data_IF_225883828194
#
_entry.id   IF_225883828194
#
_cell.length_a   1.000
_cell.length_b   1.000
_cell.length_c   1.000
_cell.angle_alpha   90.00
_cell.angle_beta   90.00
_cell.angle_gamma   90.00
#
_symmetry.space_group_name_H-M   'P 1'
#
loop_
_entity.id
_entity.type
_entity.pdbx_description
1 polymer ?
#
# COMPACT_ATOMS: atom_id res chain seq x y z
N UNK A 1 7.33 -13.11 20.24
CA UNK A 1 7.52 -14.43 18.94
C UNK A 1 6.72 -15.56 19.08
N UNK A 2 5.27 -14.94 19.10
CA UNK A 2 4.04 -16.07 18.54
C UNK A 2 3.49 -15.77 16.99
N UNK A 3 3.63 -14.78 16.81
CA UNK A 3 3.59 -13.91 15.52
C UNK A 3 4.04 -14.22 14.39
N UNK A 4 5.34 -14.60 14.49
CA UNK A 4 6.44 -14.69 12.83
C UNK A 4 6.27 -15.52 12.11
N UNK A 5 5.36 -16.37 12.33
CA UNK A 5 5.62 -17.79 11.18
C UNK A 5 3.96 -17.66 10.79
N UNK A 6 3.01 -16.68 11.46
CA UNK A 6 1.50 -16.75 10.81
C UNK A 6 1.82 -15.81 9.45
N UNK A 7 1.19 -16.89 8.35
CA UNK A 7 0.51 -15.82 7.26
C UNK A 7 -1.07 -15.43 7.12
N UNK A 8 -0.50 -14.18 8.02
CA UNK A 8 -2.17 -13.64 8.00
C UNK A 8 -3.50 -13.86 7.42
N UNK A 9 -2.52 -13.89 5.57
CA UNK A 9 -3.90 -14.42 4.76
C UNK A 9 -4.63 -15.37 5.11
N UNK A 10 -3.64 -16.47 5.48
CA UNK A 10 -4.40 -17.74 5.47
C UNK A 10 -6.05 -17.66 6.39
N UNK A 11 -6.14 -16.78 7.14
CA UNK A 11 -7.36 -16.73 7.45
C UNK A 11 -7.82 -15.39 7.32
N UNK A 12 -9.07 -16.21 6.51
CA UNK A 12 -10.37 -15.62 5.25
C UNK A 12 -10.70 -14.27 5.84
N UNK A 13 -10.86 -14.49 6.77
CA UNK A 13 -11.71 -13.49 7.83
C UNK A 13 -11.00 -12.47 8.00
N UNK A 14 -9.99 -12.15 8.68
CA UNK A 14 -8.47 -11.56 8.86
C UNK A 14 -8.12 -11.32 7.32
N UNK A 15 -7.93 -11.86 6.49
CA UNK A 15 -7.71 -11.40 4.88
C UNK A 15 -8.52 -10.28 4.55
N UNK A 16 -10.21 -10.46 4.67
CA UNK A 16 -11.51 -9.74 4.60
C UNK A 16 -11.18 -8.08 4.77
N UNK A 17 -11.00 -9.01 6.15
CA UNK A 17 -11.18 -7.31 6.88
C UNK A 17 -10.46 -6.32 6.86
N UNK A 18 -8.32 -6.67 6.18
CA UNK A 18 -7.34 -6.00 6.25
C UNK A 18 -7.24 -5.46 4.41
N UNK A 19 -8.41 -6.19 3.60
CA UNK A 19 -8.45 -5.81 1.92
C UNK A 19 -9.57 -4.49 2.66
N UNK A 20 -10.29 -4.88 3.33
CA UNK A 20 -11.45 -3.36 3.11
C UNK A 20 -11.39 -2.30 4.03
N UNK A 21 -9.92 -2.79 5.12
CA UNK A 21 -9.20 -1.16 5.50
C UNK A 21 -8.80 -0.78 5.18
N UNK A 22 -7.60 -1.54 3.98
CA UNK A 22 -6.74 -1.27 3.50
C UNK A 22 -6.77 -0.63 2.68
N UNK A 23 -8.39 -0.52 1.19
CA UNK A 23 -9.04 -0.12 0.31
C UNK A 23 -9.65 1.42 1.03
N UNK A 24 -10.31 1.26 2.34
CA UNK A 24 -11.01 2.27 2.89
C UNK A 24 -9.96 3.02 2.80
N UNK A 25 -8.85 3.34 3.48
CA UNK A 25 -8.02 3.70 3.96
C UNK A 25 -7.25 4.55 2.91
N UNK A 26 -6.50 3.77 1.93
CA UNK A 26 -5.85 4.33 0.93
C UNK A 26 -6.06 4.66 0.16
N UNK A 27 -7.31 4.55 -0.13
CA UNK A 27 -8.48 5.55 -1.39
C UNK A 27 -8.99 6.83 -0.50
N UNK A 28 -9.31 6.96 0.66
CA UNK A 28 -10.09 7.98 1.70
C UNK A 28 -8.91 9.13 1.44
N UNK A 29 -7.63 8.19 1.73
CA UNK A 29 -6.02 9.60 1.67
C UNK A 29 -6.03 10.17 0.49
N UNK A 30 -6.42 9.88 -0.84
CA UNK A 30 -6.47 10.29 -2.08
C UNK A 30 -8.18 10.98 -2.19
N UNK A 31 -8.87 11.50 -1.49
CA UNK A 31 -10.46 11.81 -1.29
C UNK A 31 -11.41 11.01 -2.39
N UNK A 32 -11.31 9.80 -1.83
CA UNK A 32 -12.80 8.58 -2.29
C UNK A 32 -13.78 9.15 -1.15
N UNK A 33 -14.78 9.15 -1.53
CA UNK A 33 -15.61 9.43 -0.45
C UNK A 33 -16.62 8.45 0.28
N UNK A 34 -16.36 7.15 -0.42
CA UNK A 34 -17.22 6.07 0.16
C UNK A 34 -16.33 5.81 1.63
N UNK A 35 -17.59 5.46 2.81
CA UNK A 35 -17.68 5.18 3.88
C UNK A 35 -16.47 3.61 4.16
N UNK A 36 -15.99 3.34 5.32
CA UNK A 36 -15.95 2.04 5.47
C UNK A 36 -16.88 1.29 5.32
N UNK A 37 -18.11 1.36 5.87
CA UNK A 37 -18.99 0.26 5.74
C UNK A 37 -19.55 0.05 4.23
N UNK A 38 -19.51 1.16 3.53
CA UNK A 38 -19.69 0.91 2.43
C UNK A 38 -18.65 0.48 1.45
N UNK A 39 -17.70 0.26 1.77
CA UNK A 39 -17.10 -0.62 1.44
C UNK A 39 -16.60 -1.56 1.70
N UNK A 40 -16.82 -1.98 2.65
CA UNK A 40 -17.50 -3.22 3.51
C UNK A 40 -18.82 -4.21 2.37
N UNK A 41 -19.75 -3.51 2.53
CA UNK A 41 -20.63 -3.82 2.09
C UNK A 41 -20.18 -4.34 0.50
N UNK A 42 -19.66 -3.67 0.01
CA UNK A 42 -19.81 -3.96 -1.58
C UNK A 42 -18.01 -4.97 -1.73
N UNK A 43 -17.12 -5.07 -1.11
CA UNK A 43 -16.46 -5.90 -0.60
C UNK A 43 -16.78 -7.46 -0.54
N UNK A 44 -17.96 -7.77 0.50
CA UNK A 44 -18.18 -8.41 0.89
C UNK A 44 -19.56 -9.05 0.58
N UNK A 45 -20.86 -8.10 0.16
CA UNK A 45 -22.01 -8.29 -0.20
C UNK A 45 -22.42 -8.25 -1.78
N UNK A 46 -21.12 -7.41 -2.73
CA UNK A 46 -21.27 -7.11 -3.80
C UNK A 46 -22.09 -6.04 -3.74
N UNK A 47 -22.42 -5.61 -2.99
CA UNK A 47 -24.14 -4.08 -2.99
C UNK A 47 -23.19 -2.90 -2.89
N UNK A 48 -23.51 -1.50 -4.14
CA UNK A 48 -23.12 -0.60 -4.58
C UNK A 48 -24.07 0.41 -3.88
N UNK A 49 -23.97 1.29 -2.92
CA UNK A 49 -24.51 2.69 -2.36
C UNK A 49 -24.70 3.63 -4.00
N UNK A 50 -26.31 3.82 -3.75
CA UNK A 50 -26.87 4.93 -5.03
C UNK A 50 -25.92 6.46 -4.92
N UNK A 51 -25.38 6.52 -6.22
CA UNK A 51 -24.95 7.76 -6.48
C UNK A 51 -23.24 7.98 -6.05
N UNK A 52 -22.77 6.22 -6.49
CA UNK A 52 -21.19 5.95 -6.43
C UNK A 52 -20.95 6.37 -8.04
N UNK A 53 -19.90 7.41 -7.80
CA UNK A 53 -19.31 7.90 -8.89
C UNK A 53 -18.72 6.84 -9.77
N UNK A 54 -18.40 6.57 -10.89
CA UNK A 54 -17.71 5.43 -11.68
C UNK A 54 -15.96 5.02 -11.15
N UNK A 55 -15.61 6.20 -11.00
CA UNK A 55 -14.51 6.36 -10.48
C UNK A 55 -14.30 5.72 -9.55
N UNK A 56 -15.05 6.07 -7.95
CA UNK A 56 -15.12 5.53 -6.80
C UNK A 56 -15.15 4.49 -6.70
N UNK A 57 -16.09 3.76 -7.59
CA UNK A 57 -16.15 2.35 -7.67
C UNK A 57 -15.17 1.27 -7.88
N UNK A 58 -14.95 1.86 -9.30
CA UNK A 58 -13.32 1.20 -9.62
C UNK A 58 -12.08 1.26 -8.94
N UNK A 59 -12.09 2.48 -8.20
CA UNK A 59 -10.70 2.36 -7.25
C UNK A 59 -11.10 1.65 -5.69
N UNK A 60 -11.98 0.91 -5.20
CA UNK A 60 -11.95 -0.06 -4.33
C UNK A 60 -12.04 -1.32 -5.26
N UNK A 61 -12.90 -1.35 -6.40
CA UNK A 61 -12.89 -2.56 -7.01
C UNK A 61 -11.68 -3.13 -7.79
N UNK A 62 -10.90 -2.16 -8.06
CA UNK A 62 -9.24 -2.49 -8.04
C UNK A 62 -8.66 -2.81 -7.25
N UNK A 63 -8.94 -2.49 -6.24
CA UNK A 63 -8.25 -3.42 -4.74
C UNK A 63 -8.43 -4.42 -4.42
N UNK A 64 -9.67 -4.88 -4.76
CA UNK A 64 -10.56 -6.58 -4.57
C UNK A 64 -9.62 -7.17 -5.35
N UNK A 65 -9.38 -6.63 -6.77
CA UNK A 65 -8.71 -7.52 -8.06
C UNK A 65 -7.14 -7.84 -7.38
N UNK A 66 -6.38 -6.78 -7.33
CA UNK A 66 -5.12 -6.67 -6.85
C UNK A 66 -5.25 -7.67 -5.60
N UNK A 67 -6.05 -7.82 -4.77
CA UNK A 67 -5.80 -9.01 -3.27
C UNK A 67 -5.11 -9.87 -3.76
N UNK A 68 -5.72 -10.98 -4.68
CA UNK A 68 -5.55 -12.06 -5.24
C UNK A 68 -4.08 -12.15 -5.61
N UNK A 69 -3.89 -11.21 -6.40
CA UNK A 69 -2.19 -10.69 -6.57
C UNK A 69 -1.51 -10.92 -5.44
N UNK A 70 -1.94 -9.93 -4.54
CA UNK A 70 -0.98 -9.42 -2.67
C UNK A 70 -0.80 -11.07 -1.84
N UNK A 71 -2.33 -11.97 -1.75
CA UNK A 71 -2.31 -12.69 -1.59
C UNK A 71 -1.26 -14.21 -2.22
N UNK A 72 -1.13 -14.25 -3.16
CA UNK A 72 -0.79 -15.24 -4.45
C UNK A 72 1.51 -14.55 -4.22
N UNK A 73 1.30 -13.32 -3.65
CA UNK A 73 2.86 -13.02 -3.93
C UNK A 73 3.32 -13.11 -2.66
N UNK A 74 2.70 -13.20 -0.87
CA UNK A 74 2.54 -13.68 -0.15
C UNK A 74 3.45 -15.06 0.03
N UNK A 75 2.77 -15.67 -0.58
CA UNK A 75 3.15 -17.47 -0.89
C UNK A 75 4.18 -17.65 -1.67
N UNK A 76 4.43 -16.79 -2.42
CA UNK A 76 5.78 -17.07 -3.72
C UNK A 76 6.67 -16.36 -3.06
N UNK A 77 6.39 -15.30 -2.35
CA UNK A 77 7.60 -14.57 -2.07
C UNK A 77 8.32 -13.81 -3.19
N UNK A 78 7.95 -13.38 -4.46
CA UNK A 78 8.63 -12.75 -5.53
C UNK A 78 9.59 -11.39 -4.99
N UNK A 79 10.82 -11.18 -5.65
CA UNK A 79 11.60 -10.04 -5.34
C UNK A 79 10.62 -8.78 -5.92
N UNK A 80 10.53 -7.44 -5.15
CA UNK A 80 10.01 -6.22 -5.71
C UNK A 80 11.28 -5.97 -7.07
N UNK A 81 10.32 -5.65 -8.14
CA UNK A 81 11.25 -5.57 -9.76
C UNK A 81 9.79 -4.55 -10.00
N UNK A 82 10.40 -4.01 -11.24
CA UNK A 82 9.97 -3.00 -11.60
C UNK A 82 8.08 -3.66 -12.61
N UNK A 83 8.33 -4.67 -13.07
CA UNK A 83 7.13 -5.58 -13.20
C UNK A 83 6.46 -5.47 -12.06
N UNK A 84 6.46 -6.00 -11.09
CA UNK A 84 5.74 -6.04 -10.25
C UNK A 84 5.25 -4.33 -9.67
N UNK A 85 6.16 -3.61 -9.81
CA UNK A 85 5.87 -2.24 -9.38
C UNK A 85 4.64 -1.55 -10.75
N UNK A 86 4.92 -1.71 -11.61
CA UNK A 86 4.15 -1.34 -12.90
C UNK A 86 2.70 -2.43 -12.93
N UNK A 87 2.77 -3.65 -12.34
CA UNK A 87 1.48 -4.63 -12.30
C UNK A 87 0.58 -4.51 -11.18
N UNK A 88 1.18 -3.88 -9.73
CA UNK A 88 0.17 -2.94 -8.51
C UNK A 88 -0.37 -1.77 -9.33
N UNK A 89 0.65 -0.67 -9.74
CA UNK A 89 0.16 0.15 -10.45
C UNK A 89 -0.87 0.04 -11.85
N UNK A 90 -0.92 -1.34 -12.96
CA UNK A 90 -1.90 -0.88 -13.75
C UNK A 90 -3.19 -1.67 -12.92
N UNK A 91 -3.14 -2.83 -11.96
CA UNK A 91 -4.28 -3.17 -11.14
C UNK A 91 -4.99 -1.71 -10.46
N UNK A 92 -4.50 -1.39 -9.99
CA UNK A 92 -4.93 0.08 -9.05
C UNK A 92 -5.73 0.96 -9.89
N UNK A 93 -4.94 0.76 -11.23
CA UNK A 93 -5.92 1.94 -12.40
C UNK A 93 -6.66 1.63 -13.01
N UNK A 94 -6.60 0.57 -13.38
CA UNK A 94 -7.44 -0.23 -14.71
C UNK A 94 -8.73 0.43 -14.59
N UNK A 95 -9.16 0.60 -15.57
CA UNK A 95 -10.72 1.55 -16.12
C UNK A 95 -10.73 3.07 -15.23
N UNK A 96 -10.00 3.14 -14.80
CA UNK A 96 -9.35 4.53 -14.00
C UNK A 96 -8.49 5.60 -15.28
N UNK A 97 -7.40 4.94 -15.59
CA UNK A 97 -6.00 5.42 -16.41
C UNK A 97 -6.44 4.99 -17.74
N UNK A 98 -5.64 5.69 -19.06
CA UNK A 98 -5.53 4.87 -20.09
C UNK A 98 -4.17 4.47 -20.11
N UNK A 99 -3.18 5.27 -19.41
CA UNK A 99 -1.97 4.10 -19.32
C UNK A 99 -1.68 4.09 -18.12
N UNK A 100 -2.90 3.27 -17.37
CA UNK A 100 -2.33 2.11 -16.35
C UNK A 100 -0.88 1.12 -16.48
N UNK A 101 -0.11 1.07 -15.43
CA UNK A 101 0.71 0.77 -15.19
C UNK A 101 2.07 0.54 -16.17
N UNK A 102 1.76 2.22 -16.66
CA UNK A 102 3.39 2.91 -17.80
C UNK A 102 3.79 4.05 -17.02
N UNK A 103 4.65 4.22 -17.52
CA UNK A 103 5.45 5.42 -16.49
C UNK A 103 5.07 6.50 -17.18
N UNK A 104 4.90 6.94 -16.26
CA UNK A 104 4.56 8.88 -16.94
C UNK A 104 5.66 9.42 -17.87
N UNK A 105 5.08 10.21 -19.06
CA UNK A 105 5.62 10.47 -20.01
C UNK A 105 5.96 11.97 -19.80
N UNK A 106 5.43 12.49 -19.47
CA UNK A 106 5.18 13.88 -18.95
C UNK A 106 5.79 14.12 -17.32
N UNK A 107 6.16 15.70 -17.08
CA UNK A 107 6.71 15.82 -16.13
C UNK A 107 5.23 16.06 -14.79
N UNK A 108 5.38 15.59 -13.89
CA UNK A 108 4.32 16.17 -12.81
C UNK A 108 4.08 16.78 -11.50
N UNK A 109 3.65 16.94 -11.00
CA UNK A 109 3.68 17.84 -9.61
C UNK A 109 2.90 17.54 -8.40
N UNK A 110 2.83 17.09 -7.33
CA UNK A 110 2.62 16.82 -6.39
C UNK A 110 2.07 18.30 -5.74
N UNK A 111 0.14 18.03 -5.42
CA UNK A 111 -0.34 19.78 -4.89
C UNK A 111 0.50 19.66 -3.32
N UNK A 112 0.86 21.07 -2.91
CA UNK A 112 1.59 21.13 -2.00
C UNK A 112 2.68 20.88 -0.53
N UNK A 113 3.42 19.89 -2.35
CA UNK A 113 4.80 19.65 -1.91
C UNK A 113 6.10 20.16 -2.19
N UNK A 114 6.72 20.68 -1.32
CA UNK A 114 7.69 21.55 -1.01
C UNK A 114 9.24 21.10 -1.86
N UNK A 115 9.09 19.84 -2.95
CA UNK A 115 9.67 19.16 -3.79
C UNK A 115 9.57 18.91 -5.08
N UNK A 116 10.19 18.81 -5.69
CA UNK A 116 9.83 18.69 -7.33
C UNK A 116 10.00 16.99 -7.55
N UNK A 117 8.93 16.33 -8.29
CA UNK A 117 9.29 14.97 -8.53
C UNK A 117 10.50 14.59 -9.72
N UNK A 118 10.50 13.39 -9.72
CA UNK A 118 11.73 13.42 -10.88
C UNK A 118 11.24 13.50 -12.47
N UNK A 119 12.08 14.41 -13.20
CA UNK A 119 11.20 14.48 -14.58
C UNK A 119 11.75 12.93 -15.34
N UNK A 120 10.43 13.31 -16.29
CA UNK A 120 9.58 12.07 -16.97
C UNK A 120 10.50 10.99 -17.50
N UNK A 121 11.46 11.86 -18.16
CA UNK A 121 13.26 11.36 -19.00
C UNK A 121 13.70 10.75 -18.58
N UNK A 122 13.95 10.48 -16.96
CA UNK A 122 14.76 10.07 -16.14
C UNK A 122 14.16 8.65 -15.17
N UNK A 123 12.67 8.72 -15.57
CA UNK A 123 11.81 7.44 -14.73
C UNK A 123 12.39 6.57 -14.74
N UNK A 124 12.72 5.73 -15.74
CA UNK A 124 13.40 4.08 -16.37
C UNK A 124 14.10 3.91 -15.58
N UNK A 125 15.31 4.84 -15.31
CA UNK A 125 16.58 4.87 -14.77
C UNK A 125 16.49 4.48 -13.23
N UNK A 126 16.00 5.85 -12.83
CA UNK A 126 15.54 6.27 -11.30
C UNK A 126 15.01 4.96 -10.55
N UNK A 127 13.47 4.38 -11.64
CA UNK A 127 13.23 3.53 -10.71
C UNK A 127 13.91 1.68 -11.01
N UNK A 128 14.52 1.66 -11.71
CA UNK A 128 15.55 0.57 -11.70
C UNK A 128 16.49 0.49 -10.46
N UNK A 129 17.34 1.83 -10.16
CA UNK A 129 18.27 2.35 -9.17
C UNK A 129 17.54 2.30 -7.98
N UNK A 130 16.08 2.19 -7.54
CA UNK A 130 15.22 2.38 -6.68
C UNK A 130 15.08 0.84 -6.44
N UNK A 131 14.76 0.21 -6.97
CA UNK A 131 14.27 -1.24 -6.77
C UNK A 131 15.95 -1.80 -6.46
N UNK A 132 16.58 -1.99 -7.40
CA UNK A 132 17.83 -2.61 -6.80
C UNK A 132 18.65 -2.30 -5.39
N UNK A 133 18.59 -0.85 -5.04
CA UNK A 133 18.54 -0.39 -3.54
C UNK A 133 17.74 -0.98 -2.68
N UNK A 134 16.31 -0.82 -2.58
CA UNK A 134 15.73 -1.47 -2.15
C UNK A 134 16.56 -2.80 -1.97
N UNK A 135 15.91 -4.01 -2.84
CA UNK A 135 16.59 -5.11 -3.05
C UNK A 135 17.77 -5.78 -2.17
N UNK A 136 18.84 -4.84 -2.37
CA UNK A 136 19.84 -4.85 -1.60
C UNK A 136 20.07 -4.70 -0.36
N UNK A 137 19.25 -3.67 0.41
CA UNK A 137 19.12 -3.30 1.30
C UNK A 137 18.76 -3.90 2.10
N UNK A 138 17.78 -4.82 1.65
CA UNK A 138 16.75 -5.78 2.62
C UNK A 138 17.24 -6.95 2.49
N UNK A 139 18.60 -7.68 1.55
CA UNK A 139 18.99 -8.62 1.71
C UNK A 139 20.27 -8.48 2.43
N UNK A 140 20.76 -7.22 3.28
CA UNK A 140 21.52 -7.49 4.46
C UNK A 140 20.88 -6.98 5.70
N UNK A 141 19.55 -6.61 5.62
CA UNK A 141 18.80 -6.43 6.85
C UNK A 141 18.68 -7.17 7.65
N UNK A 142 19.33 -7.15 8.74
CA UNK A 142 19.53 -8.06 10.05
C UNK A 142 18.06 -8.33 11.10
N UNK A 143 17.48 -7.10 10.91
CA UNK A 143 16.08 -7.22 12.05
C UNK A 143 14.82 -6.74 11.55
N UNK A 144 13.56 -7.10 12.14
CA UNK A 144 12.47 -6.69 11.54
C UNK A 144 12.29 -5.21 11.75
N UNK A 145 13.15 -4.21 12.60
CA UNK A 145 13.34 -2.73 12.64
C UNK A 145 13.81 -2.54 11.45
N UNK A 146 14.91 -2.72 11.44
CA UNK A 146 16.20 -2.39 9.74
C UNK A 146 15.12 -3.06 8.87
N UNK A 147 14.63 -3.64 8.35
CA UNK A 147 13.64 -3.76 7.58
C UNK A 147 12.48 -3.17 7.12
N UNK A 148 12.13 -2.40 8.44
CA UNK A 148 10.33 -1.84 8.11
C UNK A 148 10.91 -0.24 8.31
N UNK A 149 12.05 -0.02 8.32
CA UNK A 149 12.89 1.30 8.34
C UNK A 149 12.78 1.34 6.91
N UNK A 150 13.62 0.13 5.53
CA UNK A 150 13.49 0.32 4.47
C UNK A 150 12.15 0.27 3.86
N UNK A 151 11.98 -0.30 4.15
CA UNK A 151 10.09 0.05 3.81
C UNK A 151 9.95 1.35 3.66
N UNK A 152 9.79 2.40 5.21
CA UNK A 152 9.39 3.40 4.85
C UNK A 152 10.16 4.45 4.22
N UNK A 153 11.74 4.25 4.13
CA UNK A 153 12.96 5.05 3.60
C UNK A 153 11.85 4.96 1.93
N UNK A 154 11.80 3.44 1.39
CA UNK A 154 11.77 3.03 -0.04
C UNK A 154 10.51 3.99 -0.21
N UNK A 155 9.82 3.69 0.53
CA UNK A 155 8.10 4.80 0.52
C UNK A 155 8.36 6.11 0.17
N UNK A 156 8.91 6.87 0.99
CA UNK A 156 9.42 8.34 0.74
C UNK A 156 9.69 8.39 -0.26
N UNK A 157 11.36 7.54 -0.68
CA UNK A 157 11.90 7.72 -2.29
C UNK A 157 10.94 7.71 -3.53
N UNK A 158 10.06 6.67 -3.14
CA UNK A 158 8.39 6.08 -4.57
C UNK A 158 8.37 7.46 -4.72
N UNK A 159 7.35 8.47 -3.53
CA UNK A 159 6.47 9.22 -3.56
C UNK A 159 7.63 10.39 -4.24
N UNK A 160 8.53 10.82 -4.04
CA UNK A 160 9.81 11.83 -4.31
C UNK A 160 9.68 11.71 -5.93
N UNK A 161 10.11 10.14 -6.81
CA UNK A 161 10.15 9.56 -7.98
C UNK A 161 9.39 10.10 -8.53
N UNK A 162 7.49 9.90 -8.33
CA UNK A 162 6.47 9.92 -8.97
C UNK A 162 6.46 9.33 -10.01
N UNK A 163 6.64 8.35 -10.56
CA UNK A 163 6.86 7.52 -11.27
C UNK A 163 5.45 7.38 -12.64
N UNK A 164 4.74 7.70 -12.19
CA UNK A 164 3.06 7.04 -12.81
C UNK A 164 2.82 9.06 -12.94
N UNK A 165 1.82 9.13 -14.27
CA UNK A 165 0.59 10.08 -14.17
C UNK A 165 -0.33 10.31 -13.05
N UNK A 166 -0.59 9.33 -12.39
CA UNK A 166 -1.90 9.26 -11.24
C UNK A 166 -1.77 8.53 -10.52
N UNK A 167 -2.17 7.97 -9.30
CA UNK A 167 -2.22 6.35 -8.34
C UNK A 167 -1.01 6.25 -7.66
N UNK A 168 0.25 7.23 -7.62
CA UNK A 168 1.31 6.91 -6.78
C UNK A 168 1.19 6.87 -5.75
N UNK A 169 0.26 7.46 -5.01
CA UNK A 169 0.12 7.29 -3.31
C UNK A 169 -0.39 5.79 -3.40
N UNK A 170 -1.80 5.31 -3.69
CA UNK A 170 -2.38 4.21 -3.76
C UNK A 170 -1.07 2.87 -3.96
N UNK A 171 -0.49 2.98 -5.10
CA UNK A 171 0.62 1.98 -5.54
C UNK A 171 1.65 2.43 -4.64
N UNK A 172 2.47 3.24 -3.90
CA UNK A 172 3.41 3.07 -2.56
C UNK A 172 2.95 2.79 -1.47
N UNK A 173 1.66 2.62 -0.96
CA UNK A 173 1.39 2.12 -0.01
C UNK A 173 0.99 0.92 -0.41
N UNK A 174 0.66 0.27 -1.40
CA UNK A 174 0.94 -1.01 -1.65
C UNK A 174 1.85 -2.15 -1.98
N UNK A 175 2.66 -0.98 -2.21
CA UNK A 175 4.26 -1.66 -2.41
C UNK A 175 4.97 -1.95 -0.47
N UNK A 176 4.26 -1.31 0.23
CA UNK A 176 4.48 -1.32 1.46
C UNK A 176 3.95 -2.95 2.24
N UNK A 177 2.84 -2.61 1.78
CA UNK A 177 2.18 -3.79 2.45
C UNK A 177 2.64 -4.95 1.72
N UNK A 178 2.51 -5.28 0.50
CA UNK A 178 3.50 -6.21 -0.29
C UNK A 178 4.59 -6.83 0.46
N UNK A 179 5.82 -5.50 0.39
CA UNK A 179 6.89 -5.50 1.42
C UNK A 179 6.29 -6.26 2.85
N UNK A 180 5.64 -6.06 3.48
CA UNK A 180 5.33 -6.69 4.73
C UNK A 180 5.18 -7.91 4.54
N UNK A 181 4.29 -8.33 3.76
CA UNK A 181 3.89 -9.92 3.49
C UNK A 181 4.98 -10.75 3.36
N UNK A 182 6.08 -9.93 2.20
CA UNK A 182 7.32 -10.62 1.32
C UNK A 182 7.92 -11.03 2.89
N UNK A 183 8.49 -10.03 3.38
CA UNK A 183 9.45 -9.86 4.51
C UNK A 183 8.56 -10.84 5.91
N UNK A 184 7.47 -11.05 5.62
CA UNK A 184 6.65 -11.45 7.38
C UNK A 184 6.40 -10.62 8.29
N UNK A 185 7.02 -9.40 8.05
CA UNK A 185 6.35 -8.36 8.93
C UNK A 185 4.74 -8.10 9.02
N UNK A 186 4.30 -7.91 10.66
CA UNK A 186 3.01 -7.63 10.59
C UNK A 186 2.73 -6.52 10.00
N UNK A 187 1.56 -6.81 9.10
CA UNK A 187 1.66 -5.08 7.99
C UNK A 187 0.71 -4.09 9.07
N UNK A 188 0.73 -2.79 8.07
CA UNK A 188 -0.05 -1.96 8.81
C UNK A 188 -1.08 -0.97 7.86
N UNK A 189 -1.84 -0.25 8.14
CA UNK A 189 -2.48 0.54 7.45
C UNK A 189 -2.49 2.33 8.17
N UNK A 190 -2.04 2.99 7.08
CA UNK A 190 -2.12 4.33 7.63
C UNK A 190 -3.65 4.77 7.55
N UNK A 191 -4.06 4.97 9.11
CA UNK A 191 -5.71 6.01 9.22
C UNK A 191 -5.69 7.11 8.12
N UNK A 192 -7.14 6.62 7.27
CA UNK A 192 -7.13 8.98 6.82
C UNK A 192 -7.42 9.61 7.93
N UNK A 193 -7.70 9.37 9.12
CA UNK A 193 -7.91 10.04 10.11
C UNK A 193 -6.35 11.19 10.49
N UNK A 194 -5.42 10.36 9.68
CA UNK A 194 -4.03 10.53 10.11
C UNK A 194 -3.42 10.92 9.04
N UNK A 195 -4.22 11.22 7.66
CA UNK A 195 -3.77 11.90 6.59
C UNK A 195 -2.36 13.01 6.87
N UNK A 196 -2.90 13.79 7.48
CA UNK A 196 -2.17 15.27 7.55
C UNK A 196 -0.74 14.76 8.02
N UNK A 197 -0.45 14.25 8.87
CA UNK A 197 0.51 13.22 9.55
C UNK A 197 1.36 12.66 8.87
N UNK A 198 0.91 11.87 8.06
CA UNK A 198 1.19 11.09 6.68
C UNK A 198 2.30 11.84 6.03
N UNK A 199 1.24 13.22 5.75
CA UNK A 199 1.92 13.79 4.47
C UNK A 199 2.80 14.96 4.95
N UNK A 200 3.20 15.21 6.46
CA UNK A 200 4.15 15.84 6.85
C UNK A 200 5.33 14.80 7.21
N UNK A 201 4.92 13.35 7.41
CA UNK A 201 6.04 12.23 7.34
C UNK A 201 6.84 12.37 5.92
N UNK A 202 6.07 12.24 4.84
CA UNK A 202 6.67 12.01 3.61
C UNK A 202 7.41 13.26 3.03
N UNK A 203 7.11 14.80 3.74
CA UNK A 203 8.00 16.11 3.17
C UNK A 203 9.09 16.02 4.00
N UNK A 204 8.85 15.30 5.56
CA UNK A 204 9.72 15.65 6.68
C UNK A 204 11.37 14.69 6.27
N UNK A 205 10.78 13.72 5.58
CA UNK A 205 11.74 12.43 5.47
C UNK A 205 11.96 11.73 6.59
N UNK A 206 11.42 12.21 7.77
CA UNK A 206 11.85 11.78 9.47
C UNK A 206 11.34 10.52 9.76
N UNK A 207 11.96 9.37 9.47
CA UNK A 207 11.37 7.91 9.47
C UNK A 207 11.89 7.33 11.24
N UNK A 208 12.59 8.24 11.89
CA UNK A 208 12.50 7.72 13.46
C UNK A 208 11.05 8.11 13.94
N UNK A 209 10.88 9.51 13.80
CA UNK A 209 9.36 9.90 14.44
C UNK A 209 8.04 9.42 13.80
N UNK A 210 8.30 8.48 12.51
CA UNK A 210 7.03 8.01 12.09
C UNK A 210 7.22 6.62 12.19
N UNK A 211 8.34 5.60 12.96
CA UNK A 211 8.22 4.21 13.30
C UNK A 211 7.84 4.04 14.14
N UNK A 212 7.25 4.92 15.60
CA UNK A 212 6.26 4.77 16.46
C UNK A 212 5.16 4.67 16.29
N UNK A 213 4.65 5.28 15.28
CA UNK A 213 2.96 5.21 14.78
C UNK A 213 2.79 4.31 14.09
N UNK A 214 4.07 3.28 13.32
CA UNK A 214 3.93 2.57 12.07
C UNK A 214 3.60 1.06 13.65
N UNK A 215 4.89 1.34 14.11
CA UNK A 215 4.44 -0.29 15.41
C UNK A 215 3.43 0.23 16.27
N UNK A 216 2.23 1.39 16.03
CA UNK A 216 1.25 1.44 16.89
C UNK A 216 -0.09 0.86 15.85
N UNK A 217 0.14 1.22 14.60
CA UNK A 217 -0.69 0.55 13.41
C UNK A 217 -0.77 -0.64 13.23
N UNK A 218 0.54 -1.38 13.55
CA UNK A 218 0.96 -3.05 13.57
C UNK A 218 0.36 -3.34 14.73
N UNK A 219 0.26 -2.99 15.81
CA UNK A 219 -0.49 -3.48 17.17
C UNK A 219 -2.05 -3.34 16.68
N UNK A 220 -2.86 -2.28 16.36
CA UNK A 220 -3.87 -2.62 16.02
C UNK A 220 -4.32 -3.57 14.62
N UNK A 221 -3.11 -3.79 13.94
CA UNK A 221 -3.52 -5.09 13.35
C UNK A 221 -3.51 -6.51 13.86
N UNK A 222 -2.76 -6.68 14.71
CA UNK A 222 -2.38 -7.77 15.51
C UNK A 222 -3.63 -7.78 16.70
N UNK A 223 -4.49 -7.03 17.03
CA UNK A 223 -5.57 -7.01 17.52
C UNK A 223 -6.48 -7.52 16.63
N UNK A 224 -6.62 -6.81 15.41
CA UNK A 224 -7.45 -7.41 14.27
C UNK A 224 -7.90 -8.66 14.08
N UNK A 225 -6.62 -9.15 13.86
CA UNK A 225 -6.39 -10.81 13.78
C UNK A 225 -6.73 -11.26 14.91
N UNK A 226 -6.45 -11.35 16.17
CA UNK A 226 -7.19 -11.99 17.62
C UNK A 226 -8.55 -11.85 17.34
N UNK A 227 -9.11 -10.95 17.16
CA UNK A 227 -10.56 -10.81 17.27
C UNK A 227 -11.37 -12.11 16.28
N UNK A 228 -10.27 -11.94 15.15
CA UNK A 228 -11.03 -12.87 14.05
C UNK A 228 -10.74 -14.35 14.35
N UNK A 229 -9.76 -14.51 15.22
CA UNK A 229 -9.27 -16.08 15.50
C UNK A 229 -10.50 -16.49 16.78
N UNK A 230 -10.57 -15.07 17.65
CA UNK A 230 -11.60 -15.90 18.56
C UNK A 230 -12.78 -15.88 18.47
N UNK A 231 -13.56 -15.03 17.65
CA UNK A 231 -14.91 -14.97 17.03
C UNK A 231 -14.81 -16.59 16.48
N UNK A 232 -14.35 -16.91 16.02
CA UNK A 232 -14.29 -18.50 15.26
C UNK A 232 -14.46 -19.66 16.67
N UNK A 233 -14.36 -19.74 17.92
CA UNK A 233 -14.15 -20.13 18.90
C UNK A 233 -15.89 -20.32 19.26
N UNK A 234 -16.64 -19.23 19.02
CA UNK A 234 -17.55 -19.26 20.08
C UNK A 234 -19.13 -18.93 18.86
#
# INVERSE_FOLDING_TARGET
MWLMETNYLTNQKYSTELLANFAYNSSAIENNPLSLEEVKSFLVDGVITQNTRVTDFFEIYNHKNLWTSLERWADDKPDLSINIVREIHYRLMNSILSDAGSFKLTNNAISGANFQTTPAYQISYVVRDWVDNYSYRMSIAQSEEEKLRIILESHIKFERIHPFSDGNGRTGRTIMLFSCFKEGITPFIIPVSEKKEYLEFLQSENVDSYIEKVRFYQGAEVQRFLDTEYAEIF
#
